data_IF_137527627538
#
_entry.id   IF_137527627538
#
_cell.length_a   1.000
_cell.length_b   1.000
_cell.length_c   1.000
_cell.angle_alpha   90.00
_cell.angle_beta   90.00
_cell.angle_gamma   90.00
#
_symmetry.space_group_name_H-M   'P 1'
#
loop_
_entity.id
_entity.type
_entity.pdbx_description
1 polymer ?
#
# COMPACT_ATOMS: atom_id res chain seq x y z
N UNK A 1 -16.89 -5.13 1.53
CA UNK A 1 -17.37 -3.61 2.66
C UNK A 1 -19.07 -3.73 2.85
N UNK A 2 -19.60 -4.35 2.40
CA UNK A 2 -21.27 -4.78 2.28
C UNK A 2 -21.66 -5.69 3.38
N UNK A 3 -20.77 -6.42 3.91
CA UNK A 3 -21.27 -7.48 4.76
C UNK A 3 -21.86 -6.98 6.18
N UNK A 4 -22.30 -6.91 6.81
CA UNK A 4 -22.90 -5.77 7.92
C UNK A 4 -21.87 -6.47 9.06
N UNK A 5 -21.08 -7.59 8.75
CA UNK A 5 -19.90 -8.04 10.29
C UNK A 5 -19.36 -7.57 9.37
N UNK A 6 -18.26 -6.61 8.38
CA UNK A 6 -17.30 -6.13 8.23
C UNK A 6 -17.04 -4.94 8.92
N UNK A 7 -15.44 -5.03 9.91
CA UNK A 7 -15.10 -4.08 10.40
C UNK A 7 -15.75 -2.32 10.07
N UNK A 8 -15.39 -1.71 8.65
CA UNK A 8 -16.13 -1.11 7.98
C UNK A 8 -17.80 -0.79 8.62
N UNK A 9 -18.25 -1.75 8.20
CA UNK A 9 -19.62 -1.89 8.69
C UNK A 9 -20.75 -1.48 10.27
N UNK A 10 -19.54 -2.60 11.21
CA UNK A 10 -19.28 -2.59 12.36
C UNK A 10 -19.09 -0.82 13.30
N UNK A 11 -17.85 -0.33 12.83
CA UNK A 11 -17.27 0.78 13.06
C UNK A 11 -18.90 2.03 12.56
N UNK A 12 -19.19 2.40 11.21
CA UNK A 12 -20.40 2.64 11.04
C UNK A 12 -21.12 2.55 12.09
N UNK A 13 -21.29 1.79 12.18
CA UNK A 13 -22.95 0.99 13.43
C UNK A 13 -22.54 1.89 14.39
N UNK A 14 -21.18 1.52 15.13
CA UNK A 14 -21.55 2.28 16.62
C UNK A 14 -20.94 3.33 16.49
N UNK A 15 -20.49 3.88 15.52
CA UNK A 15 -20.57 5.75 15.58
C UNK A 15 -21.93 6.34 15.39
N UNK A 16 -23.12 5.82 15.02
CA UNK A 16 -24.26 5.84 15.22
C UNK A 16 -25.06 5.48 16.58
N UNK A 17 -24.63 4.86 16.85
CA UNK A 17 -25.02 3.79 18.06
C UNK A 17 -24.81 4.65 19.46
N UNK A 18 -23.44 4.86 19.45
CA UNK A 18 -22.78 5.31 20.70
C UNK A 18 -22.53 7.06 20.90
N UNK A 19 -23.19 7.57 21.75
CA UNK A 19 -23.13 9.25 21.26
C UNK A 19 -21.78 9.25 22.07
N UNK A 20 -21.22 10.77 21.50
CA UNK A 20 -20.12 11.11 21.87
C UNK A 20 -19.02 10.48 21.44
N UNK A 21 -19.02 9.23 20.14
CA UNK A 21 -18.28 8.91 19.43
C UNK A 21 -17.96 9.08 18.37
N UNK A 22 -16.40 9.11 18.12
CA UNK A 22 -15.78 9.37 16.82
C UNK A 22 -15.23 8.25 15.69
N UNK A 23 -15.42 8.23 14.63
CA UNK A 23 -15.66 7.04 13.34
C UNK A 23 -14.09 8.15 12.55
N UNK A 24 -12.86 8.04 12.86
CA UNK A 24 -11.96 8.62 12.15
C UNK A 24 -12.07 8.05 10.83
N UNK A 25 -12.59 7.42 10.07
CA UNK A 25 -13.01 6.97 8.42
C UNK A 25 -12.01 6.56 7.65
N UNK A 26 -11.06 5.96 8.15
CA UNK A 26 -9.14 5.47 6.86
C UNK A 26 -9.02 6.02 6.05
N UNK A 27 -10.37 5.66 4.85
CA UNK A 27 -10.90 5.31 4.11
C UNK A 27 -10.81 6.35 3.31
N UNK A 28 -11.95 7.82 3.63
CA UNK A 28 -12.40 8.34 2.93
C UNK A 28 -11.97 10.06 3.62
N UNK A 29 -11.51 9.54 4.96
CA UNK A 29 -10.70 10.86 5.52
C UNK A 29 -9.61 11.37 5.07
N UNK A 30 -9.25 12.53 4.71
CA UNK A 30 -7.79 12.80 3.89
C UNK A 30 -6.88 13.11 4.70
N UNK A 31 -7.43 13.44 5.96
CA UNK A 31 -5.94 13.61 7.26
C UNK A 31 -5.56 12.62 6.99
N UNK A 32 -5.73 11.14 6.58
CA UNK A 32 -4.79 10.03 6.72
C UNK A 32 -3.49 10.37 5.36
N UNK A 33 -4.09 11.09 4.09
CA UNK A 33 -3.00 11.02 2.93
C UNK A 33 -2.14 12.28 3.63
N UNK A 34 -2.58 12.78 4.29
CA UNK A 34 -2.07 14.45 5.02
C UNK A 34 -1.38 14.14 6.01
N UNK A 35 -1.86 13.16 6.94
CA UNK A 35 -0.54 13.01 7.95
C UNK A 35 0.35 12.54 7.09
N UNK A 36 0.81 11.48 6.14
CA UNK A 36 1.98 10.70 5.26
C UNK A 36 2.48 12.30 4.47
N UNK A 37 1.73 13.06 4.22
CA UNK A 37 2.47 14.27 3.19
C UNK A 37 3.26 15.09 4.31
N UNK A 38 2.79 15.31 5.58
CA UNK A 38 4.04 16.16 6.33
C UNK A 38 4.43 15.86 6.98
N UNK A 39 4.55 13.96 7.09
CA UNK A 39 5.62 13.59 7.68
C UNK A 39 6.89 12.48 6.89
N UNK A 40 5.90 11.36 6.12
CA UNK A 40 6.42 10.48 5.82
C UNK A 40 7.21 11.35 4.73
N UNK A 41 6.70 11.89 3.64
CA UNK A 41 7.12 12.12 2.56
C UNK A 41 8.29 12.90 2.74
N UNK A 42 8.54 14.38 3.66
CA UNK A 42 9.74 15.16 3.88
C UNK A 42 10.67 14.23 4.40
N UNK A 43 10.34 13.13 5.58
CA UNK A 43 11.55 12.18 6.25
C UNK A 43 12.21 11.15 4.86
N UNK A 44 11.53 10.65 4.07
CA UNK A 44 11.99 9.76 2.93
C UNK A 44 12.77 10.97 1.93
N UNK A 45 12.70 12.05 1.76
CA UNK A 45 13.14 13.28 0.91
C UNK A 45 14.48 13.47 1.14
N UNK A 46 14.26 13.61 2.94
CA UNK A 46 15.56 14.27 3.84
C UNK A 46 16.74 12.71 3.78
N UNK A 47 15.71 11.75 4.42
CA UNK A 47 16.96 10.65 4.69
C UNK A 47 17.88 10.16 2.77
N UNK A 48 17.12 10.11 1.78
CA UNK A 48 17.59 9.84 0.56
C UNK A 48 18.02 11.13 0.10
N UNK A 49 18.61 12.13 0.62
CA UNK A 49 19.46 13.09 0.21
C UNK A 49 19.15 13.94 -0.70
N UNK A 50 17.16 14.00 -1.13
CA UNK A 50 17.13 14.25 -2.50
C UNK A 50 16.93 13.13 -3.48
N UNK A 51 17.68 11.96 -3.59
CA UNK A 51 18.08 11.23 -4.67
C UNK A 51 17.14 9.99 -4.96
N UNK A 52 15.55 10.15 -4.54
CA UNK A 52 15.27 8.85 -4.45
C UNK A 52 14.44 9.39 -6.20
N UNK A 53 14.46 8.20 -6.76
CA UNK A 53 14.11 8.08 -8.21
C UNK A 53 12.37 7.48 -8.58
N UNK A 54 12.63 6.17 -7.65
CA UNK A 54 11.34 5.46 -7.44
C UNK A 54 10.76 5.39 -5.75
N UNK A 55 9.20 5.56 -5.83
CA UNK A 55 8.73 5.16 -4.39
C UNK A 55 8.12 4.07 -4.80
N UNK A 56 7.87 2.90 -3.68
CA UNK A 56 6.73 2.01 -4.12
C UNK A 56 6.28 1.42 -2.47
N UNK A 57 5.06 1.24 -2.58
CA UNK A 57 4.33 1.04 -1.30
C UNK A 57 3.04 0.35 -1.91
N UNK A 58 2.40 -0.62 -1.21
CA UNK A 58 1.47 -1.37 -0.58
C UNK A 58 0.53 -0.28 -0.78
N UNK A 59 -1.28 -0.64 -1.63
CA UNK A 59 -1.92 0.23 -1.50
C UNK A 59 -3.28 -0.30 -0.65
N UNK A 60 -3.64 0.02 -0.03
CA UNK A 60 -5.03 -0.24 0.49
C UNK A 60 -5.91 0.87 0.55
N UNK A 61 -5.82 2.03 1.83
CA UNK A 61 -6.75 3.20 1.91
C UNK A 61 -5.94 4.11 1.06
N UNK A 62 -4.67 4.03 1.04
CA UNK A 62 -4.10 4.93 -0.31
C UNK A 62 -3.34 6.01 0.28
N UNK A 63 -3.70 6.12 2.20
CA UNK A 63 -2.95 7.22 2.56
C UNK A 63 -1.65 7.47 2.58
N UNK A 64 -0.60 6.41 2.51
CA UNK A 64 0.53 6.05 3.06
C UNK A 64 0.90 6.31 1.35
N UNK A 65 0.77 5.94 0.42
CA UNK A 65 1.07 5.67 -1.17
C UNK A 65 0.81 7.26 -1.66
N UNK A 66 -0.66 7.60 -1.42
CA UNK A 66 -0.67 8.97 -2.29
C UNK A 66 -0.55 9.83 -1.71
N UNK A 67 -0.62 10.38 0.15
CA UNK A 67 0.43 11.35 0.74
C UNK A 67 1.82 10.96 0.55
N UNK A 68 2.85 10.36 0.62
CA UNK A 68 3.77 10.29 0.53
C UNK A 68 3.94 10.85 -1.05
N UNK A 69 3.51 9.77 -2.52
CA UNK A 69 3.58 10.10 -3.62
C UNK A 69 3.92 11.93 -3.89
N UNK A 70 2.44 12.41 -3.56
CA UNK A 70 2.44 14.16 -3.39
C UNK A 70 3.70 14.64 -3.13
N UNK A 71 3.81 14.60 -1.69
CA UNK A 71 5.03 15.33 -1.54
C UNK A 71 6.37 15.79 -2.17
N UNK A 72 6.54 13.91 -2.13
CA UNK A 72 7.90 13.68 -3.33
C UNK A 72 7.91 14.24 -5.12
N UNK A 73 6.56 13.84 -5.78
CA UNK A 73 6.51 14.22 -6.67
C UNK A 73 6.64 16.06 -6.42
N UNK A 74 6.30 16.82 -5.87
CA UNK A 74 5.98 17.90 -5.71
C UNK A 74 7.74 19.06 -5.99
N UNK A 75 8.42 17.68 -4.95
CA UNK A 75 10.10 17.63 -4.94
C UNK A 75 11.06 17.52 -6.13
N UNK A 76 10.22 16.18 -6.42
CA UNK A 76 11.28 15.64 -7.96
C UNK A 76 10.05 15.25 -8.70
N UNK A 77 9.68 15.90 -9.84
CA UNK A 77 8.14 16.01 -10.86
C UNK A 77 8.80 14.36 -11.63
N UNK A 78 9.75 14.09 -11.76
CA UNK A 78 10.26 12.97 -12.61
C UNK A 78 10.27 11.31 -11.39
N UNK A 79 9.63 11.90 -10.69
CA UNK A 79 9.84 10.66 -9.49
C UNK A 79 8.66 9.43 -9.98
N UNK A 80 8.88 8.20 -10.17
CA UNK A 80 7.97 7.40 -10.83
C UNK A 80 7.38 6.64 -9.06
N UNK A 81 5.94 6.26 -8.87
CA UNK A 81 5.33 5.70 -8.30
C UNK A 81 4.85 4.60 -8.56
N UNK A 82 5.05 3.91 -7.61
CA UNK A 82 5.13 2.20 -8.26
C UNK A 82 4.12 1.44 -6.72
N UNK A 83 2.79 1.27 -7.12
CA UNK A 83 1.48 0.72 -6.14
C UNK A 83 1.51 -0.68 -6.25
N UNK A 84 1.87 -1.22 -4.85
CA UNK A 84 1.52 -2.89 -4.97
C UNK A 84 0.39 -3.14 -4.96
N UNK A 85 -0.70 -4.20 -5.53
CA UNK A 85 -1.75 -4.54 -5.08
C UNK A 85 -1.68 -5.98 -5.04
N UNK A 86 -2.81 -6.56 -4.94
CA UNK A 86 -3.22 -8.26 -4.92
C UNK A 86 -3.98 -8.74 -5.99
N UNK A 87 -4.19 -10.18 -6.40
CA UNK A 87 -4.65 -10.55 -6.77
C UNK A 87 -6.25 -10.73 -5.81
N UNK A 88 -7.57 -10.29 -6.44
CA UNK A 88 -8.61 -10.07 -5.84
C UNK A 88 -9.34 -8.83 -4.99
N UNK A 89 -8.16 -7.59 -6.00
CA UNK A 89 -8.52 -5.79 -5.86
C UNK A 89 -8.61 -5.47 -7.15
N UNK A 90 -9.38 -4.53 -7.00
CA UNK A 90 -10.10 -3.63 -8.23
C UNK A 90 -8.77 -2.43 -8.55
N UNK A 91 -7.44 -2.12 -8.04
CA UNK A 91 -6.90 -1.19 -8.10
C UNK A 91 -6.07 -0.56 -9.30
N UNK A 92 -5.42 -1.93 -9.87
CA UNK A 92 -4.83 -2.19 -11.08
C UNK A 92 -6.01 -1.85 -12.45
N UNK A 93 -6.76 -2.40 -12.16
CA UNK A 93 -7.72 -2.79 -13.54
C UNK A 93 -8.39 -1.49 -13.77
N UNK A 94 -8.62 -0.48 -12.27
CA UNK A 94 -9.20 0.58 -12.46
C UNK A 94 -8.07 1.75 -12.86
N UNK A 95 -7.09 1.82 -12.03
CA UNK A 95 -5.90 2.51 -13.01
C UNK A 95 -5.87 2.66 -14.41
N UNK A 96 -5.42 1.47 -15.10
CA UNK A 96 -5.11 0.86 -16.25
C UNK A 96 -6.39 1.34 -17.31
N UNK A 97 -7.85 1.11 -16.78
CA UNK A 97 -9.08 1.45 -17.31
C UNK A 97 -10.00 2.27 -17.52
N UNK A 98 -9.98 2.54 -16.11
CA UNK A 98 -11.19 3.28 -15.39
C UNK A 98 -12.53 2.77 -14.89
N UNK A 99 -12.46 1.39 -15.34
CA UNK A 99 -13.78 0.35 -15.14
C UNK A 99 -12.86 0.01 -13.58
N UNK A 100 -14.45 -0.02 -12.89
CA UNK A 100 -14.77 -0.75 -11.62
C UNK A 100 -15.06 -1.83 -11.95
N UNK A 101 -14.39 -2.96 -12.12
CA UNK A 101 -14.74 -4.19 -12.21
C UNK A 101 -14.78 -5.33 -11.15
N UNK A 102 -15.76 -5.93 -11.02
CA UNK A 102 -16.62 -6.49 -9.90
C UNK A 102 -15.96 -8.14 -10.20
N UNK A 103 -15.89 -8.13 -10.72
CA UNK A 103 -14.85 -9.58 -11.38
C UNK A 103 -13.77 -9.62 -11.00
N UNK A 104 -12.74 -8.46 -10.62
CA UNK A 104 -11.64 -8.64 -9.92
C UNK A 104 -12.23 -8.81 -8.74
N UNK A 105 -13.00 -9.00 -8.10
CA UNK A 105 -12.89 -8.47 -5.96
C UNK A 105 -13.11 -10.47 -6.23
N UNK A 106 -11.89 -10.85 -5.93
CA UNK A 106 -12.22 -12.55 -4.37
C UNK A 106 -11.17 -12.10 -3.57
N UNK A 107 -11.51 -13.85 -2.62
CA UNK A 107 -10.78 -13.69 -1.07
C UNK A 107 -9.53 -13.79 -2.29
N UNK A 108 -8.70 -12.91 -1.17
CA UNK A 108 -6.92 -13.41 -1.43
C UNK A 108 -6.55 -13.10 0.40
N UNK A 109 -5.20 -13.76 0.93
CA UNK A 109 -4.73 -13.50 2.14
C UNK A 109 -4.05 -12.63 2.56
N UNK A 110 -3.22 -12.14 1.38
CA UNK A 110 -2.29 -10.80 2.07
C UNK A 110 -3.13 -9.47 2.61
N UNK A 111 -2.98 -9.45 4.20
CA UNK A 111 -3.26 -8.55 4.59
C UNK A 111 -3.44 -7.10 4.35
N UNK A 112 -3.66 -5.99 4.67
CA UNK A 112 -3.42 -4.37 4.09
C UNK A 112 -2.93 -3.56 2.95
N UNK A 113 -3.48 -4.51 1.98
CA UNK A 113 -3.29 -3.62 0.97
C UNK A 113 -4.04 -4.86 -0.34
N UNK A 114 -4.81 -3.97 -1.38
CA UNK A 114 -5.73 -4.54 -2.22
C UNK A 114 -7.21 -3.72 -1.37
N UNK A 115 -8.34 -3.76 -2.40
CA UNK A 115 -9.99 -3.22 -2.29
C UNK A 115 -10.28 -3.96 -3.00
N UNK A 116 -11.90 -3.86 -2.52
CA UNK A 116 -12.93 -4.17 -3.49
C UNK A 116 -13.88 -2.64 -3.32
N UNK A 117 -13.08 -1.81 -3.26
CA UNK A 117 -13.99 -0.53 -2.99
C UNK A 117 -12.95 0.80 -3.93
N UNK A 118 -13.30 1.90 -4.04
CA UNK A 118 -12.40 3.27 -4.29
C UNK A 118 -11.80 4.15 -3.47
N UNK A 119 -11.39 4.21 -2.11
CA UNK A 119 -10.91 4.84 -1.30
C UNK A 119 -10.85 6.06 -1.68
N UNK A 120 -11.26 7.40 -1.02
CA UNK A 120 -10.86 8.77 -1.25
C UNK A 120 -9.41 9.54 -1.16
N UNK A 121 -8.50 8.57 -0.44
CA UNK A 121 -7.53 8.53 -0.22
C UNK A 121 -6.50 8.00 -1.69
N UNK A 122 -7.26 7.55 -2.39
CA UNK A 122 -6.23 6.67 -3.55
C UNK A 122 -6.55 7.64 -4.31
N UNK A 123 -5.45 8.64 -4.63
CA UNK A 123 -5.60 9.46 -6.03
C UNK A 123 -4.49 8.59 -6.71
N UNK A 124 -5.28 8.23 -7.79
CA UNK A 124 -4.53 7.58 -9.29
C UNK A 124 -3.79 8.00 -10.23
N UNK A 125 -3.75 9.66 -9.77
CA UNK A 125 -2.92 9.98 -10.87
C UNK A 125 -1.86 10.42 -10.07
N UNK A 126 -1.70 10.21 -8.93
CA UNK A 126 0.03 10.05 -8.36
C UNK A 126 0.15 9.09 -8.71
N UNK A 127 -0.34 7.91 -8.64
CA UNK A 127 0.15 6.46 -8.79
C UNK A 127 0.92 6.31 -9.99
N UNK A 128 1.83 5.73 -11.19
CA UNK A 128 2.33 5.96 -12.23
C UNK A 128 2.33 4.51 -12.47
N UNK A 129 2.13 3.51 -11.81
CA UNK A 129 2.22 2.07 -12.19
C UNK A 129 1.61 1.01 -10.43
N UNK A 130 0.82 -0.01 -11.16
CA UNK A 130 0.48 -1.09 -10.01
C UNK A 130 0.65 -2.17 -10.64
N UNK A 131 2.08 -2.87 -9.77
CA UNK A 131 1.77 -4.52 -9.81
C UNK A 131 1.09 -5.09 -9.16
N UNK A 132 0.54 -6.43 -9.52
CA UNK A 132 -0.48 -7.11 -8.55
C UNK A 132 0.61 -8.25 -8.09
N UNK A 133 0.57 -8.94 -6.91
CA UNK A 133 1.89 -10.10 -6.45
C UNK A 133 0.99 -10.99 -5.61
N UNK A 134 0.88 -12.37 -5.77
CA UNK A 134 0.26 -13.45 -5.43
C UNK A 134 0.71 -13.63 -3.87
N UNK A 135 -0.53 -14.34 -3.25
CA UNK A 135 -0.05 -14.60 -1.67
C UNK A 135 0.80 -15.81 -1.60
N UNK A 136 1.22 -16.02 -2.59
CA UNK A 136 2.54 -17.65 -2.58
C UNK A 136 3.30 -16.84 -3.10
N UNK A 137 3.90 -15.79 -3.97
CA UNK A 137 4.89 -15.23 -3.48
C UNK A 137 5.76 -14.01 -2.49
N UNK A 138 4.45 -13.44 -2.02
CA UNK A 138 4.14 -12.63 -0.81
C UNK A 138 4.90 -13.52 -0.16
N UNK A 139 4.23 -14.54 0.09
CA UNK A 139 4.42 -15.46 1.89
C UNK A 139 5.86 -16.69 1.41
N UNK A 140 6.26 -16.57 0.11
CA UNK A 140 8.02 -16.88 0.03
C UNK A 140 8.44 -16.03 0.48
N UNK A 141 8.67 -14.80 -0.28
CA UNK A 141 9.62 -13.38 -0.14
C UNK A 141 9.50 -13.42 1.60
N UNK A 142 8.25 -13.47 2.32
CA UNK A 142 8.47 -12.93 3.61
C UNK A 142 9.97 -13.93 4.69
N UNK A 143 9.94 -14.97 4.27
CA UNK A 143 10.45 -16.10 4.83
C UNK A 143 12.18 -15.48 3.83
N UNK A 144 12.14 -15.42 2.51
CA UNK A 144 13.26 -14.70 2.19
C UNK A 144 14.21 -14.16 2.78
N UNK A 145 13.38 -12.56 3.10
CA UNK A 145 13.46 -11.46 3.31
C UNK A 145 14.20 -11.38 5.31
N UNK A 146 13.60 -12.44 5.38
CA UNK A 146 14.05 -12.44 6.84
C UNK A 146 15.07 -13.27 7.41
N UNK A 147 15.48 -14.05 6.26
CA UNK A 147 16.79 -15.07 6.65
C UNK A 147 17.95 -14.43 5.56
N UNK A 148 17.79 -13.36 4.82
CA UNK A 148 18.88 -13.46 3.69
C UNK A 148 18.95 -11.76 4.18
N UNK A 149 18.57 -10.97 5.01
CA UNK A 149 18.18 -9.41 5.36
C UNK A 149 18.31 -9.20 6.44
N UNK A 150 17.98 -10.51 7.37
CA UNK A 150 17.23 -10.49 8.83
C UNK A 150 15.91 -9.43 9.29
N UNK A 151 15.08 -8.65 7.66
CA UNK A 151 14.05 -8.22 8.36
C UNK A 151 12.50 -8.79 8.28
N UNK A 152 12.42 -8.77 9.82
CA UNK A 152 11.54 -9.55 10.45
C UNK A 152 9.86 -8.44 10.07
N UNK A 153 9.41 -8.93 8.95
CA UNK A 153 8.31 -7.82 8.88
C UNK A 153 7.37 -8.53 8.48
N UNK A 154 5.77 -7.84 7.93
CA UNK A 154 4.81 -8.27 7.89
C UNK A 154 4.12 -8.82 6.55
N UNK A 155 3.09 -9.09 5.99
CA UNK A 155 3.17 -9.53 4.81
C UNK A 155 2.93 -8.76 3.89
N UNK A 156 2.28 -6.99 4.37
CA UNK A 156 2.10 -6.77 3.13
C UNK A 156 3.23 -6.22 2.82
N UNK A 157 4.53 -6.00 3.57
CA UNK A 157 5.98 -5.69 3.45
C UNK A 157 6.53 -5.77 2.43
N UNK A 158 6.60 -7.81 2.59
CA UNK A 158 6.96 -8.84 1.66
C UNK A 158 6.04 -8.65 0.10
N UNK A 159 5.15 -8.46 -0.04
CA UNK A 159 4.61 -8.54 -1.12
C UNK A 159 5.10 -6.69 -1.97
N UNK A 160 5.03 -6.04 -0.69
CA UNK A 160 5.59 -4.45 -1.51
C UNK A 160 6.99 -4.59 -2.05
N UNK A 161 7.70 -5.34 -0.84
CA UNK A 161 9.17 -5.66 -1.76
C UNK A 161 9.14 -6.82 -2.81
N UNK A 162 8.56 -7.91 -2.73
CA UNK A 162 8.66 -8.50 -4.46
C UNK A 162 7.80 -7.89 -5.60
N UNK A 163 6.99 -7.33 -5.41
CA UNK A 163 6.51 -6.30 -6.43
C UNK A 163 7.29 -5.26 -7.12
N UNK A 164 8.25 -4.53 -6.05
CA UNK A 164 9.03 -3.20 -5.96
C UNK A 164 10.53 -4.11 -6.98
N UNK A 165 10.81 -5.41 -6.26
CA UNK A 165 11.78 -6.01 -7.08
C UNK A 165 11.52 -6.54 -8.71
N UNK A 166 10.26 -7.04 -9.01
CA UNK A 166 9.82 -7.33 -10.13
C UNK A 166 9.90 -6.00 -10.96
N UNK A 167 9.40 -5.11 -10.37
CA UNK A 167 9.87 -3.74 -11.30
C UNK A 167 10.60 -3.13 -11.58
N UNK A 168 11.99 -3.40 -10.56
CA UNK A 168 13.21 -3.24 -10.55
C UNK A 168 13.88 -3.48 -11.64
N UNK A 169 13.53 -5.18 -12.32
CA UNK A 169 14.46 -6.00 -12.76
C UNK A 169 14.15 -5.47 -14.17
N UNK A 170 13.18 -4.34 -14.85
CA UNK A 170 12.91 -4.35 -15.73
C UNK A 170 12.76 -2.77 -16.32
N UNK A 171 12.69 -1.99 -15.23
CA UNK A 171 12.55 -0.62 -15.25
C UNK A 171 13.80 0.22 -14.76
N UNK A 172 14.46 -0.42 -13.57
CA UNK A 172 15.57 0.11 -13.13
C UNK A 172 16.85 0.69 -13.53
N UNK A 173 17.95 1.33 -13.26
CA UNK A 173 19.04 1.45 -13.82
C UNK A 173 20.34 2.22 -13.02
N UNK A 174 21.20 1.79 -13.15
CA UNK A 174 22.62 1.78 -11.99
C UNK A 174 22.08 3.37 -11.43
N UNK A 175 22.07 4.07 -10.68
CA UNK A 175 21.96 4.93 -10.01
C UNK A 175 20.80 5.57 -9.68
N UNK A 176 19.90 4.59 -10.01
CA UNK A 176 18.48 5.08 -9.60
C UNK A 176 18.17 4.72 -8.07
N UNK A 177 17.50 4.95 -7.18
CA UNK A 177 17.50 5.23 -5.84
C UNK A 177 15.70 4.41 -5.65
N UNK A 178 15.51 3.04 -5.25
CA UNK A 178 13.82 2.66 -5.14
C UNK A 178 14.26 2.91 -3.25
N UNK A 179 12.94 3.46 -3.01
CA UNK A 179 12.05 3.52 -1.53
C UNK A 179 11.06 2.85 -1.50
N UNK A 180 11.15 1.63 -0.58
CA UNK A 180 10.01 0.95 0.05
C UNK A 180 9.13 0.49 1.00
N UNK A 181 8.03 1.16 1.67
CA UNK A 181 7.73 1.30 2.75
C UNK A 181 7.36 -0.05 3.06
N UNK A 182 7.42 -1.05 4.32
CA UNK A 182 7.04 -2.10 5.30
C UNK A 182 6.41 -1.32 6.68
N UNK A 183 5.75 -0.99 6.38
CA UNK A 183 4.72 -0.70 7.25
C UNK A 183 4.24 -1.42 9.05
N UNK A 184 4.61 -2.53 9.06
CA UNK A 184 4.22 -3.08 9.90
C UNK A 184 5.38 -4.58 10.07
N UNK A 185 5.81 -5.06 11.56
CA UNK A 185 7.03 -6.20 12.18
C UNK A 185 5.81 -7.43 11.81
N UNK A 186 6.60 -8.40 11.65
CA UNK A 186 6.53 -10.01 11.30
C UNK A 186 6.17 -10.46 12.63
N UNK A 187 6.05 -10.41 14.13
CA UNK A 187 5.29 -10.65 14.69
C UNK A 187 3.83 -10.82 14.70
N UNK A 188 2.98 -10.00 14.24
CA UNK A 188 1.73 -9.79 13.77
C UNK A 188 1.14 -11.67 12.82
N UNK A 189 2.74 -11.88 11.92
CA UNK A 189 2.00 -13.44 11.48
C UNK A 189 2.85 -14.44 11.84
N UNK A 190 3.14 -14.80 12.86
CA UNK A 190 3.66 -16.24 13.75
C UNK A 190 2.87 -16.88 13.29
N UNK A 191 1.59 -17.40 13.76
CA UNK A 191 0.68 -18.11 13.57
C UNK A 191 -0.14 -18.04 11.64
N UNK A 192 0.60 -17.40 10.92
CA UNK A 192 0.37 -17.17 9.88
C UNK A 192 1.40 -17.38 7.98
N UNK A 193 1.50 -16.52 7.66
CA UNK A 193 3.22 -16.54 7.18
C UNK A 193 4.17 -17.30 7.45
N UNK A 194 5.12 -16.84 8.54
CA UNK A 194 5.91 -17.53 9.62
C UNK A 194 5.58 -19.11 10.16
N UNK A 195 4.86 -19.37 10.09
CA UNK A 195 4.34 -20.94 10.51
C UNK A 195 4.48 -22.00 9.60
#
# INVERSE_FOLDING_TARGET
>A
PEDPRSYYSVARRLNKEIPNSFYPNQYDNLSNAQAHYETTGPEIWKDTEGRITHYAAGVGTGGSMCGTAKYLKEQNPNLITVGLDTYGSVFKKYKETGIFDEKEIYPYLTEGIGEDILPKNVDFSLIDHFIKVTDKDAAVMTRRLAREEGLFVGWSCVSAVHGALEYAKEHLKEGDVLVIILPDHGTRYLGKVYN
#
